data_IF_735465806337
#
_entry.id   IF_735465806337
#
_cell.length_a   1.000
_cell.length_b   1.000
_cell.length_c   1.000
_cell.angle_alpha   90.00
_cell.angle_beta   90.00
_cell.angle_gamma   90.00
#
_symmetry.space_group_name_H-M   'P 1'
#
loop_
_entity.id
_entity.type
_entity.pdbx_description
1 polymer ?
#
# COMPACT_ATOMS: atom_id res chain seq x y z
N UNK A 1 -20.29 -2.36 -0.21
CA UNK A 1 -19.49 -2.83 -1.27
C UNK A 1 -18.22 -3.34 -0.45
N UNK A 2 -17.68 -4.18 -1.19
CA UNK A 2 -16.36 -5.10 -0.42
C UNK A 2 -15.62 -4.67 -1.34
N UNK A 3 -14.15 -4.30 -1.27
CA UNK A 3 -13.20 -4.73 -2.00
C UNK A 3 -12.38 -5.79 -1.49
N UNK A 4 -11.63 -6.50 -2.63
CA UNK A 4 -10.70 -7.59 -2.05
C UNK A 4 -9.41 -7.24 -2.31
N UNK A 5 -8.24 -6.81 -1.10
CA UNK A 5 -7.06 -6.34 -0.76
C UNK A 5 -6.13 -7.59 -0.87
N UNK A 6 -5.75 -8.13 -1.82
CA UNK A 6 -4.72 -9.36 -2.00
C UNK A 6 -3.27 -8.94 -2.10
N UNK A 7 -2.13 -9.28 -1.54
CA UNK A 7 -0.83 -8.98 -1.42
C UNK A 7 0.41 -9.54 -1.13
N UNK A 8 1.51 -9.87 -1.20
CA UNK A 8 2.85 -10.34 -0.36
C UNK A 8 3.67 -9.36 0.40
N UNK A 9 3.62 -9.59 1.23
CA UNK A 9 4.83 -8.98 2.58
C UNK A 9 5.77 -9.62 2.93
N UNK A 10 6.90 -8.40 2.40
CA UNK A 10 8.46 -8.86 3.23
C UNK A 10 8.47 -7.93 4.30
N UNK A 11 8.62 -8.61 5.33
CA UNK A 11 8.95 -8.28 6.93
C UNK A 11 10.69 -7.87 7.21
N UNK A 12 11.38 -7.16 7.05
CA UNK A 12 12.70 -7.83 8.03
C UNK A 12 13.14 -6.81 9.40
N UNK A 13 13.67 -7.34 9.94
CA UNK A 13 13.80 -6.80 11.52
C UNK A 13 14.93 -6.94 11.53
N UNK A 14 16.12 -5.78 11.83
CA UNK A 14 17.46 -5.83 12.11
C UNK A 14 17.67 -6.08 13.51
N UNK A 15 19.09 -6.35 14.19
CA UNK A 15 19.48 -6.46 15.69
C UNK A 15 19.82 -5.24 16.50
N UNK A 16 19.11 -4.01 15.62
CA UNK A 16 18.98 -2.66 16.45
C UNK A 16 17.61 -2.69 16.84
N UNK A 17 16.79 -3.35 16.28
CA UNK A 17 15.41 -3.23 16.22
C UNK A 17 14.74 -2.57 15.13
N UNK A 18 15.66 -1.57 14.52
CA UNK A 18 14.65 -0.91 13.03
C UNK A 18 13.85 -2.25 11.81
N UNK A 19 13.22 -1.68 11.75
CA UNK A 19 11.96 -2.67 11.26
C UNK A 19 11.72 -2.01 9.49
N UNK A 20 11.53 -2.71 8.49
CA UNK A 20 11.16 -2.80 7.42
C UNK A 20 10.53 -3.15 6.72
N UNK A 21 9.24 -2.97 5.77
CA UNK A 21 8.30 -3.70 5.13
C UNK A 21 7.76 -2.76 3.73
N UNK A 22 7.78 -4.09 3.17
CA UNK A 22 7.37 -3.68 1.77
C UNK A 22 6.18 -4.84 1.26
N UNK A 23 5.37 -4.35 0.90
CA UNK A 23 4.40 -5.13 0.34
C UNK A 23 3.73 -4.66 -1.38
N UNK A 24 3.27 -5.54 -1.90
CA UNK A 24 2.78 -5.28 -3.36
C UNK A 24 1.38 -5.67 -2.95
N UNK A 25 0.03 -4.88 -3.11
CA UNK A 25 -1.50 -5.21 -3.35
C UNK A 25 -2.25 -5.12 -4.55
N UNK A 26 -3.43 -5.51 -4.18
CA UNK A 26 -4.08 -5.15 -5.90
C UNK A 26 -5.22 -5.00 -5.41
N UNK A 27 -6.41 -4.16 -5.51
CA UNK A 27 -6.93 -3.39 -5.17
C UNK A 27 -8.46 -3.83 -6.23
N UNK A 28 -9.48 -4.83 -6.02
CA UNK A 28 -10.17 -5.20 -7.03
C UNK A 28 -11.53 -4.31 -7.11
N UNK A 29 -12.39 -3.98 -7.60
CA UNK A 29 -13.53 -3.29 -7.89
C UNK A 29 -14.49 -3.35 -9.23
N UNK A 30 -15.66 -3.96 -8.69
CA UNK A 30 -16.58 -3.82 -10.08
C UNK A 30 -15.86 -4.36 -11.24
N UNK A 31 -15.23 -5.27 -11.32
CA UNK A 31 -14.18 -5.86 -12.52
C UNK A 31 -13.18 -5.10 -12.87
N UNK A 32 -12.85 -4.33 -12.32
CA UNK A 32 -11.78 -3.44 -12.38
C UNK A 32 -10.37 -4.15 -11.68
N UNK A 33 -9.12 -3.40 -11.87
CA UNK A 33 -8.00 -3.97 -10.63
C UNK A 33 -7.11 -2.94 -10.86
N UNK A 34 -6.83 -2.49 -9.47
CA UNK A 34 -5.45 -1.40 -9.52
C UNK A 34 -4.50 -1.88 -8.59
N UNK A 35 -3.28 -1.65 -9.26
CA UNK A 35 -1.81 -2.65 -8.21
C UNK A 35 -1.14 -1.28 -7.56
N UNK A 36 -0.87 -1.49 -5.73
CA UNK A 36 0.08 -0.55 -4.91
C UNK A 36 1.00 -1.13 -4.70
N UNK A 37 1.98 -0.62 -4.82
CA UNK A 37 3.10 -0.93 -3.85
C UNK A 37 3.69 -0.49 -2.74
N UNK A 38 3.14 -0.48 -1.18
CA UNK A 38 4.36 0.18 -0.06
C UNK A 38 5.27 -0.22 0.51
N UNK A 39 5.97 1.00 0.44
CA UNK A 39 7.49 0.53 1.63
C UNK A 39 7.38 1.28 2.93
N UNK A 40 7.64 0.83 3.77
CA UNK A 40 8.16 1.58 5.43
C UNK A 40 9.01 0.92 6.10
N UNK A 41 9.26 2.15 6.53
CA UNK A 41 10.88 1.76 8.38
C UNK A 41 10.41 2.47 9.42
N UNK A 42 10.83 1.77 10.35
CA UNK A 42 10.90 2.10 11.54
C UNK A 42 12.11 2.32 12.24
N UNK A 43 12.75 3.67 11.91
CA UNK A 43 14.22 3.69 12.57
C UNK A 43 14.40 4.93 13.47
N UNK A 44 14.71 3.66 14.63
CA UNK A 44 14.93 4.76 15.97
C UNK A 44 13.68 5.37 16.42
N UNK A 45 12.52 4.28 16.45
CA UNK A 45 11.68 4.81 16.88
C UNK A 45 10.57 5.71 16.20
N UNK A 46 10.91 6.00 15.04
CA UNK A 46 10.48 6.77 13.60
C UNK A 46 9.78 5.85 12.72
N UNK A 47 8.66 6.28 12.39
CA UNK A 47 8.10 5.23 11.29
C UNK A 47 7.92 6.45 10.21
N UNK A 48 8.30 5.65 9.19
CA UNK A 48 7.86 6.35 7.68
C UNK A 48 7.61 5.45 6.54
N UNK A 49 6.98 5.64 5.76
CA UNK A 49 6.09 4.78 4.91
C UNK A 49 5.27 5.52 3.76
N UNK A 50 5.29 5.22 2.72
CA UNK A 50 4.96 5.20 1.51
C UNK A 50 3.97 4.08 0.58
N UNK A 51 2.65 4.92 0.00
CA UNK A 51 2.48 3.94 -1.04
C UNK A 51 1.85 4.21 -2.02
N UNK A 52 1.99 3.48 -3.28
CA UNK A 52 1.90 4.18 -4.77
C UNK A 52 1.34 3.67 -5.43
N UNK A 53 0.37 3.80 -6.09
CA UNK A 53 -0.07 2.81 -7.38
C UNK A 53 0.73 2.48 -8.29
N UNK A 54 0.37 1.14 -8.99
CA UNK A 54 1.74 0.56 -9.95
C UNK A 54 1.05 -0.03 -10.75
N UNK A 55 1.17 0.24 -12.48
CA UNK A 55 0.52 0.26 -13.49
C UNK A 55 -0.79 1.19 -13.97
N UNK A 56 -1.28 0.96 -15.03
CA UNK A 56 -2.60 1.60 -15.12
C UNK A 56 -3.80 1.30 -14.81
N UNK A 57 -4.38 0.43 -13.95
CA UNK A 57 -5.18 -0.03 -13.47
C UNK A 57 -5.99 -0.91 -14.86
N UNK A 58 -7.06 -1.62 -14.66
CA UNK A 58 -8.15 -1.76 -15.67
C UNK A 58 -9.53 -1.40 -15.25
N UNK A 59 -10.41 -1.73 -16.28
CA UNK A 59 -11.63 -1.59 -16.23
C UNK A 59 -12.10 0.35 -15.57
N UNK A 60 -13.24 -0.01 -14.59
CA UNK A 60 -13.21 1.49 -13.55
C UNK A 60 -12.46 2.12 -13.41
N UNK A 61 -10.83 1.52 -12.58
CA UNK A 61 -9.75 1.60 -12.15
C UNK A 61 -8.99 2.21 -13.31
N UNK A 62 -9.10 2.14 -14.77
CA UNK A 62 -8.03 2.54 -15.35
C UNK A 62 -7.98 4.49 -15.67
N UNK A 63 -6.82 4.17 -15.36
CA UNK A 63 -6.32 6.08 -15.29
C UNK A 63 -6.15 6.71 -14.19
N UNK A 64 -6.58 5.76 -13.09
CA UNK A 64 -6.40 6.01 -11.39
C UNK A 64 -4.84 6.18 -11.08
N UNK A 65 -4.23 7.63 -10.69
CA UNK A 65 -3.07 7.03 -10.09
C UNK A 65 -3.36 7.74 -8.34
N UNK A 66 -3.11 7.10 -7.54
CA UNK A 66 -2.70 6.84 -6.33
C UNK A 66 -1.11 7.52 -5.81
N UNK A 67 -1.14 7.95 -4.78
CA UNK A 67 -0.11 8.45 -3.77
C UNK A 67 -0.75 8.33 -2.34
N UNK A 68 0.45 8.11 -1.04
CA UNK A 68 -0.30 8.06 0.20
C UNK A 68 0.62 7.52 1.12
N UNK A 69 0.73 7.26 2.21
CA UNK A 69 1.17 6.48 3.66
C UNK A 69 0.35 5.42 4.21
N UNK A 70 0.84 4.81 4.82
CA UNK A 70 0.12 3.67 5.78
C UNK A 70 1.09 3.65 7.22
N UNK A 71 0.29 2.91 8.07
CA UNK A 71 0.09 3.06 9.44
C UNK A 71 -0.04 2.00 9.97
N UNK A 72 0.42 1.62 10.99
CA UNK A 72 0.17 0.62 12.30
C UNK A 72 -1.53 0.47 13.18
N UNK A 73 -2.04 0.48 13.14
CA UNK A 73 -3.21 0.48 13.46
C UNK A 73 -3.62 -0.24 14.46
N UNK A 74 -2.61 -1.87 14.78
CA UNK A 74 -2.85 -2.56 15.89
C UNK A 74 -1.29 -3.56 15.56
N UNK A 75 -1.29 -4.54 16.07
CA UNK A 75 -0.23 -5.64 16.12
C UNK A 75 0.15 -5.90 15.09
N UNK A 76 -1.04 -6.43 14.09
CA UNK A 76 -0.88 -7.05 12.53
C UNK A 76 -1.72 -6.02 11.68
N UNK A 77 -1.93 -4.83 11.99
CA UNK A 77 -2.62 -4.35 11.08
C UNK A 77 -2.59 -2.66 10.67
N UNK A 78 -2.33 -2.77 9.41
CA UNK A 78 -2.22 -1.38 9.15
C UNK A 78 -2.89 -0.59 8.05
N UNK A 79 -3.58 0.76 7.91
CA UNK A 79 -4.07 1.44 7.40
C UNK A 79 -3.90 2.56 6.84
N UNK A 80 -4.27 2.48 5.44
CA UNK A 80 -3.51 3.22 4.40
C UNK A 80 -4.17 4.94 3.92
N UNK A 81 -3.87 5.15 3.92
CA UNK A 81 -4.46 6.81 3.95
C UNK A 81 -3.65 7.20 2.05
N UNK A 82 -4.48 7.03 1.05
CA UNK A 82 -4.24 7.14 -0.59
C UNK A 82 -5.01 8.36 -0.77
N UNK A 83 -4.08 9.19 -1.47
CA UNK A 83 -4.85 10.27 -2.41
C UNK A 83 -4.85 10.05 -3.72
N UNK A 84 -6.06 10.17 -4.28
CA UNK A 84 -6.22 9.84 -5.99
C UNK A 84 -6.15 11.19 -6.97
N UNK A 85 -5.88 10.68 -8.31
CA UNK A 85 -6.03 11.45 -9.17
C UNK A 85 -6.09 10.85 -10.19
N UNK A 86 -7.35 11.47 -11.28
CA UNK A 86 -7.86 10.49 -12.43
C UNK A 86 -7.70 11.52 -13.56
N UNK A 87 -6.39 10.45 -14.54
CA UNK A 87 -6.36 10.87 -15.68
C UNK A 87 -7.29 10.38 -16.59
N UNK A 88 -8.19 10.77 -17.23
CA UNK A 88 -8.27 9.78 -18.62
C UNK A 88 -7.84 9.78 -19.67
#
# INVERSE_FOLDING_TARGET
>A
MTGIVEGHLVQRISANGDFSLTFDEILSYNGGTLGYRGEGSLTRGNWQSNVMTVGLGTGPLAGIHGQGTFVFTGPASLTDVIYYVYTP
#
